data_IF_158689200519
#
_entry.id   IF_158689200519
#
_cell.length_a   1.000
_cell.length_b   1.000
_cell.length_c   1.000
_cell.angle_alpha   90.00
_cell.angle_beta   90.00
_cell.angle_gamma   90.00
#
_symmetry.space_group_name_H-M   'P 1'
#
loop_
_entity.id
_entity.type
_entity.pdbx_description
1 polymer ?
#
# COMPACT_ATOMS: atom_id res chain seq x y z
N UNK A 1 -6.70 13.16 -9.33
CA UNK A 1 -6.66 12.60 -9.34
C UNK A 1 -7.91 11.66 -9.58
N UNK A 2 -8.79 11.23 -10.83
CA UNK A 2 -10.10 10.73 -11.49
C UNK A 2 -10.19 9.43 -10.63
N UNK A 3 -11.39 8.74 -10.93
CA UNK A 3 -11.73 7.09 -10.54
C UNK A 3 -11.04 6.20 -11.33
N UNK A 4 -10.29 6.89 -12.88
CA UNK A 4 -10.12 5.39 -13.31
C UNK A 4 -8.57 5.33 -12.81
N UNK A 5 -8.43 6.39 -12.65
CA UNK A 5 -6.71 6.93 -12.03
C UNK A 5 -6.54 6.47 -10.77
N UNK A 6 -6.80 5.83 -9.46
CA UNK A 6 -7.43 5.78 -8.92
C UNK A 6 -7.19 3.92 -9.11
N UNK A 7 -8.29 3.49 -9.51
CA UNK A 7 -8.25 2.29 -9.75
C UNK A 7 -6.83 1.78 -10.44
N UNK A 8 -6.80 2.56 -11.08
CA UNK A 8 -4.96 2.09 -12.22
C UNK A 8 -4.10 2.00 -10.60
N UNK A 9 -4.01 3.07 -10.31
CA UNK A 9 -2.78 3.13 -8.76
C UNK A 9 -3.00 2.12 -7.94
N UNK A 10 -4.38 1.54 -7.49
CA UNK A 10 -4.48 0.82 -6.43
C UNK A 10 -4.03 -0.90 -7.38
N UNK A 11 -4.17 -1.16 -8.52
CA UNK A 11 -3.99 -2.45 -9.33
C UNK A 11 -2.84 -2.45 -9.58
N UNK A 12 -1.42 -1.19 -9.58
CA UNK A 12 -0.34 -1.26 -9.38
C UNK A 12 0.63 -1.27 -8.05
N UNK A 13 -0.18 -1.23 -7.28
CA UNK A 13 0.23 -1.55 -5.92
C UNK A 13 0.09 -3.08 -5.41
N UNK A 14 -1.82 -3.61 -6.12
CA UNK A 14 -1.64 -4.95 -6.19
C UNK A 14 -0.76 -6.08 -7.17
N UNK A 15 -0.30 -5.63 -8.01
CA UNK A 15 0.59 -6.23 -8.85
C UNK A 15 1.89 -6.25 -8.05
N UNK A 16 2.59 -4.90 -7.46
CA UNK A 16 4.03 -4.92 -6.43
C UNK A 16 3.64 -5.65 -5.38
N UNK A 17 2.88 -5.65 -4.57
CA UNK A 17 2.35 -6.64 -3.43
C UNK A 17 2.80 -8.35 -3.62
N UNK A 18 2.13 -8.78 -4.85
CA UNK A 18 2.19 -10.08 -5.73
C UNK A 18 3.64 -9.98 -6.38
N UNK A 19 4.13 -9.37 -6.59
CA UNK A 19 5.29 -9.49 -6.73
C UNK A 19 6.28 -9.75 -5.89
N UNK A 20 6.68 -9.07 -4.40
CA UNK A 20 6.94 -9.01 -3.13
C UNK A 20 6.60 -10.32 -2.64
N UNK A 21 5.32 -10.97 -2.74
CA UNK A 21 4.88 -12.30 -2.03
C UNK A 21 5.28 -13.41 -3.16
N UNK A 22 5.57 -13.30 -4.03
CA UNK A 22 5.77 -14.44 -4.64
C UNK A 22 7.52 -15.06 -4.60
N UNK A 23 8.32 -14.25 -3.88
CA UNK A 23 9.49 -13.96 -3.43
C UNK A 23 9.35 -14.06 -1.97
N UNK A 24 8.65 -14.80 -1.32
CA UNK A 24 8.33 -14.42 0.09
C UNK A 24 8.09 -13.67 0.84
N UNK A 25 8.38 -12.72 0.89
CA UNK A 25 8.86 -11.16 1.36
C UNK A 25 6.88 -10.47 1.21
N UNK A 26 7.06 -9.61 2.38
CA UNK A 26 5.41 -9.21 2.94
C UNK A 26 6.10 -7.58 3.01
N UNK A 27 5.17 -6.97 2.98
CA UNK A 27 5.88 -5.46 2.97
C UNK A 27 5.95 -4.80 3.96
N UNK A 28 4.45 -5.19 4.63
CA UNK A 28 4.46 -4.75 5.81
C UNK A 28 3.93 -3.44 6.58
N UNK A 29 4.52 -2.60 5.97
CA UNK A 29 3.85 -0.95 6.24
C UNK A 29 3.13 -0.14 5.27
N UNK A 30 2.18 -0.91 4.16
CA UNK A 30 1.03 -0.45 3.33
C UNK A 30 0.36 0.46 3.53
N UNK A 31 0.57 2.03 3.39
CA UNK A 31 -0.33 2.71 3.62
C UNK A 31 0.07 4.45 2.85
N UNK A 32 -1.22 5.26 2.74
CA UNK A 32 -0.81 6.30 2.06
C UNK A 32 0.56 7.14 1.67
N UNK A 33 1.42 7.23 3.02
CA UNK A 33 3.00 7.67 2.92
C UNK A 33 3.94 7.18 2.44
N UNK A 34 3.66 5.57 2.26
CA UNK A 34 4.43 4.46 2.09
C UNK A 34 4.71 4.29 0.07
N UNK A 35 3.47 5.25 -0.44
CA UNK A 35 3.24 5.01 -2.13
C UNK A 35 3.73 6.51 -2.16
N UNK A 36 4.49 5.79 -3.25
CA UNK A 36 5.21 7.06 -4.65
C UNK A 36 3.97 7.14 -5.93
N UNK A 37 3.42 8.14 -6.19
CA UNK A 37 2.17 8.48 -6.93
C UNK A 37 2.90 9.27 -8.20
N UNK A 38 3.36 8.90 -9.26
CA UNK A 38 4.27 9.85 -10.30
C UNK A 38 2.91 10.14 -11.74
N UNK A 39 2.40 11.32 -11.86
CA UNK A 39 0.86 11.38 -12.59
C UNK A 39 1.77 12.34 -13.77
N UNK A 40 1.57 11.36 -15.09
CA UNK A 40 2.79 11.97 -16.18
C UNK A 40 1.35 12.42 -17.09
N UNK A 41 1.39 13.71 -17.11
CA UNK A 41 -0.01 14.58 -17.79
C UNK A 41 0.77 13.93 -19.46
N UNK A 42 -0.60 14.36 -20.07
CA UNK A 42 -0.79 14.50 -21.42
C UNK A 42 0.40 15.34 -22.07
N UNK A 43 1.69 15.26 -22.69
CA UNK A 43 2.37 15.99 -23.44
C UNK A 43 1.46 16.53 -24.82
N UNK A 44 1.33 17.44 -25.68
CA UNK A 44 0.95 17.45 -26.96
C UNK A 44 2.03 17.81 -27.81
N UNK A 45 2.15 17.02 -29.23
CA UNK A 45 3.55 17.50 -29.77
C UNK A 45 3.15 19.18 -30.41
N UNK A 46 4.41 19.33 -31.19
CA UNK A 46 4.12 20.52 -32.28
C UNK A 46 3.38 20.61 -33.38
N UNK A 47 2.08 19.61 -33.11
CA UNK A 47 1.18 19.23 -34.37
C UNK A 47 -0.32 19.03 -33.54
N UNK A 48 -0.03 19.24 -32.18
CA UNK A 48 -1.58 19.64 -31.16
C UNK A 48 -2.25 18.03 -31.02
N UNK A 49 -1.01 17.18 -31.42
CA UNK A 49 -1.61 15.67 -30.92
C UNK A 49 -0.59 15.21 -29.75
N UNK A 50 -1.50 14.13 -29.45
CA UNK A 50 -0.99 13.19 -27.85
C UNK A 50 -0.03 12.75 -28.45
N UNK A 51 0.89 13.07 -27.90
CA UNK A 51 2.49 12.82 -27.82
C UNK A 51 2.88 11.85 -26.77
N UNK A 52 2.05 11.95 -25.28
CA UNK A 52 1.70 10.88 -24.27
C UNK A 52 0.34 11.57 -23.33
N UNK A 53 0.17 9.96 -23.10
CA UNK A 53 -1.12 9.48 -22.91
C UNK A 53 -1.17 9.76 -21.47
N UNK A 54 -2.07 10.42 -20.50
CA UNK A 54 -2.20 10.74 -18.64
C UNK A 54 -1.80 8.91 -18.33
N UNK A 55 -1.05 8.70 -17.53
CA UNK A 55 -0.78 7.89 -16.88
C UNK A 55 0.28 8.11 -15.59
N UNK A 56 -0.72 7.23 -15.18
CA UNK A 56 -0.10 7.05 -13.27
C UNK A 56 0.11 5.68 -13.24
N UNK A 57 1.47 5.90 -12.46
CA UNK A 57 2.73 5.12 -11.81
C UNK A 57 2.76 4.83 -10.26
N UNK A 58 2.57 3.95 -9.96
CA UNK A 58 3.03 3.87 -8.54
C UNK A 58 4.12 2.91 -7.92
N UNK A 59 4.79 3.40 -7.21
CA UNK A 59 6.12 2.82 -6.59
C UNK A 59 5.82 2.50 -5.04
N UNK A 60 5.34 1.75 -4.43
CA UNK A 60 6.22 1.49 -2.59
C UNK A 60 7.40 1.66 -2.38
N UNK A 61 7.67 2.54 -1.49
CA UNK A 61 8.65 3.21 -0.99
C UNK A 61 8.78 2.81 0.09
N UNK A 62 9.79 2.88 1.16
CA UNK A 62 9.92 2.89 2.54
C UNK A 62 9.93 1.45 2.99
N UNK A 63 10.72 -0.07 3.20
CA UNK A 63 11.32 -1.20 3.17
C UNK A 63 11.65 -1.42 4.48
N UNK A 64 11.29 -0.57 5.23
CA UNK A 64 12.01 -1.24 6.85
C UNK A 64 11.37 -2.31 7.38
N UNK A 65 10.15 -1.99 7.18
CA UNK A 65 9.22 -3.23 8.14
C UNK A 65 9.14 -5.03 6.95
N UNK A 66 9.55 -4.69 5.66
CA UNK A 66 9.41 -5.44 5.03
C UNK A 66 10.44 -6.56 5.41
N UNK A 67 9.82 -7.52 4.95
CA UNK A 67 10.51 -9.13 5.63
C UNK A 67 10.43 -10.36 4.86
N UNK A 68 10.63 -11.23 5.69
CA UNK A 68 10.63 -12.59 4.90
C UNK A 68 9.03 -13.29 5.43
N UNK A 69 7.89 -13.79 4.59
CA UNK A 69 6.80 -14.16 5.61
C UNK A 69 7.54 -15.21 6.78
N UNK A 70 6.23 -15.08 7.33
CA UNK A 70 6.57 -15.55 9.15
C UNK A 70 7.91 -15.05 9.80
N UNK A 71 8.07 -14.07 9.59
CA UNK A 71 8.89 -13.58 10.51
C UNK A 71 8.16 -12.82 11.48
N UNK A 72 8.38 -12.61 12.69
CA UNK A 72 7.88 -11.41 13.72
C UNK A 72 7.78 -10.08 13.26
N UNK A 73 6.93 -9.43 13.41
CA UNK A 73 7.09 -7.86 13.09
C UNK A 73 8.09 -7.17 14.27
N UNK A 74 8.69 -6.34 13.57
CA UNK A 74 10.05 -5.81 14.50
C UNK A 74 9.58 -5.57 15.80
N UNK A 75 10.09 -5.79 16.96
CA UNK A 75 9.67 -5.00 18.17
C UNK A 75 9.61 -3.71 18.34
N UNK A 76 8.99 -2.32 18.09
CA UNK A 76 9.69 -1.10 18.03
C UNK A 76 8.49 -0.48 18.20
N UNK A 77 8.63 0.83 18.71
CA UNK A 77 7.29 1.79 18.73
C UNK A 77 6.68 2.18 18.03
N UNK A 78 5.01 1.31 18.08
CA UNK A 78 4.29 1.93 16.99
C UNK A 78 3.46 2.75 17.12
N UNK A 79 3.43 3.42 16.20
CA UNK A 79 2.28 4.63 15.89
C UNK A 79 0.98 4.16 16.25
N UNK A 80 -0.04 3.75 17.11
CA UNK A 80 -1.50 3.38 17.21
C UNK A 80 -2.47 4.05 16.89
N UNK A 81 -2.24 5.34 16.03
CA UNK A 81 -2.77 6.31 15.24
C UNK A 81 -3.36 5.64 14.38
N UNK A 82 -2.28 4.68 13.84
CA UNK A 82 -2.22 3.89 12.09
C UNK A 82 -3.20 2.99 12.50
N UNK A 83 -3.58 2.62 11.48
CA UNK A 83 -4.46 1.36 10.77
C UNK A 83 -3.18 0.37 10.79
N UNK A 84 -2.96 -0.78 11.67
CA UNK A 84 -2.61 -1.95 11.20
C UNK A 84 -3.12 -3.60 11.30
N UNK A 85 -2.76 -4.73 11.06
CA UNK A 85 -3.55 -5.86 11.06
C UNK A 85 -3.87 -5.51 12.34
N UNK A 86 -5.10 -6.06 12.79
CA UNK A 86 -5.73 -6.44 14.40
C UNK A 86 -4.84 -7.56 14.86
N UNK A 87 -4.20 -8.44 14.55
CA UNK A 87 -3.48 -9.11 15.20
C UNK A 87 -2.00 -8.61 15.98
N UNK A 88 -1.48 -7.47 14.96
CA UNK A 88 -0.39 -6.98 15.68
C UNK A 88 -1.33 -5.55 16.71
N UNK A 89 -1.97 -5.01 16.14
CA UNK A 89 -2.90 -4.66 17.59
C UNK A 89 -3.32 -5.12 18.78
N UNK A 90 -3.38 -6.05 18.51
CA UNK A 90 -4.49 -7.19 19.65
C UNK A 90 -2.69 -7.82 20.53
N UNK A 91 -1.51 -8.05 20.06
CA UNK A 91 -0.87 -8.36 20.56
C UNK A 91 0.16 -6.54 21.28
N UNK A 92 0.10 -6.23 20.94
CA UNK A 92 0.24 -4.90 21.66
C UNK A 92 -0.69 -4.03 22.32
N UNK A 93 -1.49 -4.30 22.98
CA UNK A 93 -2.25 -4.14 23.53
C UNK A 93 -2.31 -5.02 24.93
N UNK A 94 -1.91 -6.34 24.74
CA UNK A 94 -1.86 -7.22 25.50
C UNK A 94 -0.47 -8.12 25.75
N UNK A 95 0.35 -7.44 26.40
CA UNK A 95 1.68 -8.00 26.86
C UNK A 95 2.02 -9.62 27.23
N UNK A 96 1.14 -10.38 27.19
CA UNK A 96 0.70 -11.90 27.87
C UNK A 96 0.60 -12.27 26.41
N UNK A 97 0.36 -11.68 25.15
CA UNK A 97 0.79 -12.10 24.46
C UNK A 97 1.81 -12.69 23.19
N UNK A 98 1.99 -13.55 22.68
CA UNK A 98 3.06 -13.94 21.53
C UNK A 98 2.96 -12.94 20.77
N UNK A 99 4.81 -11.94 20.52
CA UNK A 99 4.49 -11.26 18.75
C UNK A 99 3.75 -12.29 17.81
N UNK A 100 3.38 -11.14 16.70
CA UNK A 100 3.05 -12.26 16.00
C UNK A 100 4.13 -12.14 15.04
N UNK A 101 3.63 -13.26 13.62
CA UNK A 101 4.49 -12.77 12.28
C UNK A 101 4.14 -11.90 11.52
N UNK A 102 4.71 -11.84 10.40
CA UNK A 102 4.49 -11.46 9.44
C UNK A 102 3.30 -12.05 8.16
N UNK A 103 2.38 -11.66 7.74
CA UNK A 103 2.01 -13.39 6.51
C UNK A 103 1.52 -12.07 5.62
N UNK A 104 1.77 -13.01 4.16
CA UNK A 104 0.66 -11.98 3.21
C UNK A 104 -0.23 -11.83 3.25
N UNK A 105 -1.22 -12.38 4.27
CA UNK A 105 -2.66 -11.79 4.21
C UNK A 105 -2.57 -10.18 5.09
N UNK A 106 -1.85 -9.90 5.87
CA UNK A 106 -1.48 -8.64 6.34
C UNK A 106 -1.54 -7.18 5.32
N UNK A 107 -0.55 -7.40 4.16
CA UNK A 107 -0.32 -6.72 2.76
C UNK A 107 -1.71 -6.30 2.14
N UNK A 108 -2.91 -7.29 2.43
CA UNK A 108 -3.61 -7.14 1.94
C UNK A 108 -5.16 -6.80 2.44
N UNK A 109 -4.66 -7.07 4.33
CA UNK A 109 -5.81 -6.15 4.98
C UNK A 109 -5.50 -4.74 4.58
N UNK A 110 -3.87 -4.11 4.99
CA UNK A 110 -3.74 -2.82 4.68
C UNK A 110 -4.03 -2.80 3.48
N UNK A 111 -4.03 -3.13 2.30
CA UNK A 111 -4.89 -3.00 0.78
C UNK A 111 -5.89 -2.63 0.60
N UNK A 112 -6.62 -2.92 1.40
CA UNK A 112 -8.42 -3.13 1.80
C UNK A 112 -8.33 -1.88 2.44
N UNK A 113 -7.69 -1.51 3.72
CA UNK A 113 -8.03 -0.25 4.45
C UNK A 113 -7.83 0.62 3.69
N UNK A 114 -6.27 0.92 3.18
CA UNK A 114 -6.37 1.93 1.80
C UNK A 114 -7.37 2.12 0.37
N UNK A 115 -7.47 1.48 0.02
CA UNK A 115 -8.97 0.96 -0.73
C UNK A 115 -10.16 1.93 -0.09
N UNK A 116 -10.41 1.54 1.10
CA UNK A 116 -11.47 1.70 2.04
C UNK A 116 -11.52 3.32 1.87
N UNK A 117 -10.46 3.94 2.81
CA UNK A 117 -10.18 5.21 2.99
C UNK A 117 -10.46 6.00 1.31
N UNK A 118 -9.61 5.49 0.52
CA UNK A 118 -9.75 6.24 -1.00
C UNK A 118 -11.22 6.53 -1.74
N UNK A 119 -12.00 5.50 -1.26
CA UNK A 119 -13.65 5.66 -1.29
C UNK A 119 -14.43 6.56 -0.38
N UNK A 120 -13.82 6.37 0.90
CA UNK A 120 -14.53 7.19 1.93
C UNK A 120 -14.15 9.08 1.58
N UNK A 121 -13.41 9.44 0.90
CA UNK A 121 -12.74 10.71 0.88
C UNK A 121 -13.21 11.19 -0.83
N UNK A 122 -13.78 10.78 -1.45
CA UNK A 122 -14.74 10.68 -2.83
C UNK A 122 -16.01 11.18 -2.61
N UNK A 123 -15.95 12.27 -2.83
CA UNK A 123 -17.19 13.02 -3.00
C UNK A 123 -18.13 12.28 -3.58
N UNK A 124 -20.11 12.45 -3.02
CA UNK A 124 -20.97 10.99 -3.42
C UNK A 124 -21.34 12.30 -4.86
N UNK A 125 -20.87 10.83 -5.58
CA UNK A 125 -22.01 11.32 -7.15
C UNK A 125 -22.91 11.69 -7.23
#
# INVERSE_FOLDING_TARGET
>A
MDVGERIEALSQVASSLRSLHSRGFVFGDLRAPNLMVRVNRAGYDSDNRIAVQDRVTVKLVDFEFCCRAGQPWPKVMYNTDLQYPKVLLDAMADSTKEWPTMEVCHDWEMLRSLSDWIISIMPSL
#
